data_IF_644992801584
#
_entry.id   IF_644992801584
#
_cell.length_a   1.000
_cell.length_b   1.000
_cell.length_c   1.000
_cell.angle_alpha   90.00
_cell.angle_beta   90.00
_cell.angle_gamma   90.00
#
_symmetry.space_group_name_H-M   'P 1'
#
loop_
_entity.id
_entity.type
_entity.pdbx_description
1 polymer ?
#
# COMPACT_ATOMS: atom_id res chain seq x y z
N UNK A 1 63.53 -39.88 24.29
CA UNK A 1 62.42 -39.79 23.19
C UNK A 1 60.95 -39.47 23.76
N UNK A 2 61.16 -38.25 24.38
CA UNK A 2 60.61 -37.42 23.64
C UNK A 2 59.11 -37.24 23.00
N UNK A 3 58.24 -35.97 23.70
CA UNK A 3 58.28 -34.70 23.91
C UNK A 3 57.43 -34.26 24.88
N UNK A 4 57.42 -33.62 25.63
CA UNK A 4 56.77 -32.07 26.13
C UNK A 4 55.42 -32.24 26.10
N UNK A 5 54.43 -32.10 27.07
CA UNK A 5 52.93 -30.64 27.32
C UNK A 5 52.02 -30.59 27.09
N UNK A 6 51.28 -30.61 28.13
CA UNK A 6 49.88 -30.14 28.43
C UNK A 6 49.74 -28.11 28.73
N UNK A 7 48.79 -27.84 29.24
CA UNK A 7 47.27 -27.47 28.48
C UNK A 7 47.19 -25.91 28.29
N UNK A 8 46.00 -25.33 27.65
CA UNK A 8 44.84 -24.34 28.56
C UNK A 8 44.03 -24.34 27.08
N UNK A 9 43.06 -24.00 27.09
CA UNK A 9 42.03 -23.30 27.52
C UNK A 9 40.48 -23.21 27.15
N UNK A 10 39.36 -23.46 27.54
CA UNK A 10 38.58 -22.32 27.75
C UNK A 10 38.03 -21.28 26.37
N UNK A 11 36.52 -21.73 26.23
CA UNK A 11 35.66 -21.10 25.37
C UNK A 11 35.20 -20.03 25.83
N UNK A 12 35.23 -18.64 25.47
CA UNK A 12 34.75 -17.88 25.78
C UNK A 12 33.23 -17.48 25.09
N UNK A 13 32.41 -17.51 26.00
CA UNK A 13 31.07 -16.70 25.50
C UNK A 13 30.61 -15.69 25.68
N UNK A 14 31.59 -14.82 24.63
CA UNK A 14 31.52 -13.32 24.22
C UNK A 14 31.53 -12.84 23.04
N UNK A 15 30.87 -12.90 21.38
CA UNK A 15 30.65 -12.49 20.61
C UNK A 15 29.57 -12.21 19.98
N UNK A 16 28.73 -11.36 20.80
CA UNK A 16 27.62 -10.67 20.29
C UNK A 16 27.52 -9.54 18.91
N UNK A 17 27.22 -11.08 17.93
CA UNK A 17 26.50 -10.66 16.61
C UNK A 17 24.78 -9.48 16.96
N UNK A 18 25.97 -8.44 16.74
CA UNK A 18 24.89 -7.03 16.57
C UNK A 18 23.45 -7.71 15.21
N UNK A 19 22.71 -7.01 15.65
CA UNK A 19 21.32 -7.35 14.33
C UNK A 19 21.90 -6.65 12.86
N UNK A 20 22.06 -7.78 12.20
CA UNK A 20 22.72 -7.46 10.33
C UNK A 20 21.27 -6.63 9.84
N UNK A 21 21.83 -5.42 9.69
CA UNK A 21 20.85 -4.33 8.89
C UNK A 21 19.75 -5.02 7.89
N UNK A 22 18.13 -5.11 7.68
CA UNK A 22 17.56 -4.86 7.13
C UNK A 22 17.75 -4.52 5.36
N UNK A 23 17.86 -5.53 4.60
CA UNK A 23 18.77 -5.14 2.97
C UNK A 23 17.73 -4.15 2.97
N UNK A 24 16.04 -3.45 2.82
CA UNK A 24 15.68 -3.08 2.65
C UNK A 24 15.03 -1.19 2.62
N UNK A 25 15.34 -0.71 1.25
CA UNK A 25 15.49 0.90 1.53
C UNK A 25 16.69 1.46 0.88
N UNK A 26 17.26 1.41 -0.33
CA UNK A 26 18.73 1.92 -0.89
C UNK A 26 18.55 3.34 -0.51
N UNK A 27 19.52 3.96 0.05
CA UNK A 27 19.81 4.96 -0.11
C UNK A 27 20.41 5.43 -1.91
N UNK A 28 18.81 5.74 -2.46
CA UNK A 28 19.00 6.54 -3.94
C UNK A 28 20.07 7.55 -3.71
N UNK A 29 20.93 7.67 -4.29
CA UNK A 29 22.01 8.76 -4.32
C UNK A 29 21.48 9.45 -6.00
N UNK A 30 19.98 10.36 -5.44
CA UNK A 30 19.71 11.44 -6.30
C UNK A 30 21.03 12.20 -5.33
N UNK A 31 21.77 12.61 -6.60
CA UNK A 31 22.60 13.97 -6.84
C UNK A 31 22.99 14.39 -5.37
N UNK A 32 24.79 14.32 -5.82
CA UNK A 32 25.79 14.82 -5.04
C UNK A 32 26.59 14.70 -6.02
N UNK A 33 27.22 15.22 -7.08
CA UNK A 33 28.33 15.56 -7.63
C UNK A 33 28.29 17.16 -7.75
N UNK A 34 28.80 17.96 -6.42
CA UNK A 34 29.41 19.26 -6.75
C UNK A 34 30.83 18.95 -6.78
N UNK A 35 31.17 19.52 -7.76
CA UNK A 35 32.49 20.02 -8.18
C UNK A 35 33.26 20.51 -7.34
N UNK A 36 33.99 21.29 -7.06
CA UNK A 36 34.73 22.00 -6.44
C UNK A 36 35.05 22.88 -6.85
N UNK A 37 35.67 24.34 -5.44
CA UNK A 37 36.29 24.91 -5.40
C UNK A 37 36.47 25.42 -3.61
N UNK A 38 37.55 25.43 -3.54
CA UNK A 38 38.47 25.71 -2.53
C UNK A 38 39.01 27.31 -2.39
N UNK A 39 38.22 28.01 -1.54
CA UNK A 39 38.63 29.14 -1.23
C UNK A 39 38.61 29.33 0.45
N UNK A 40 39.05 29.53 1.21
CA UNK A 40 39.42 29.63 2.52
C UNK A 40 38.99 30.33 3.51
N UNK A 41 38.10 30.41 4.34
CA UNK A 41 37.78 31.38 5.71
C UNK A 41 37.46 30.75 6.85
N UNK A 42 38.65 31.10 7.52
CA UNK A 42 38.44 30.37 9.57
C UNK A 42 37.41 31.23 9.82
N UNK A 43 36.12 30.63 10.18
CA UNK A 43 34.51 31.18 11.18
C UNK A 43 34.91 30.10 12.29
N UNK A 44 35.13 30.44 13.71
CA UNK A 44 34.98 29.75 15.15
C UNK A 44 33.34 29.45 15.12
N UNK A 45 32.62 28.97 15.07
CA UNK A 45 31.26 28.97 15.53
C UNK A 45 30.61 27.78 15.78
N UNK A 46 30.03 27.45 16.95
CA UNK A 46 29.58 26.26 17.13
C UNK A 46 28.64 25.51 16.32
N UNK A 47 28.93 25.07 15.15
CA UNK A 47 28.40 24.25 14.05
C UNK A 47 27.49 22.96 15.02
N UNK A 48 26.13 23.02 15.79
CA UNK A 48 25.76 22.28 16.34
C UNK A 48 24.73 21.30 14.90
N UNK A 49 25.15 20.64 14.06
CA UNK A 49 25.55 19.88 12.87
C UNK A 49 23.37 20.12 12.89
N UNK A 50 23.17 20.60 11.83
CA UNK A 50 21.95 21.40 11.39
C UNK A 50 21.31 19.98 10.65
N UNK A 51 21.13 18.87 11.32
CA UNK A 51 20.89 17.28 10.20
C UNK A 51 19.50 18.00 10.11
N UNK A 52 19.30 18.28 8.80
CA UNK A 52 18.16 18.65 8.00
C UNK A 52 17.20 17.37 8.13
N UNK A 53 16.16 17.58 8.77
CA UNK A 53 14.82 16.20 9.01
C UNK A 53 14.91 15.37 7.50
N UNK A 54 15.28 14.58 7.74
CA UNK A 54 15.40 13.43 6.62
C UNK A 54 13.88 13.43 6.22
N UNK A 55 13.69 13.26 4.74
CA UNK A 55 12.48 13.62 3.67
C UNK A 55 12.96 12.02 3.11
N UNK A 56 11.27 11.70 3.43
CA UNK A 56 10.92 10.34 2.58
C UNK A 56 10.44 10.14 1.40
N UNK A 57 10.33 9.04 0.36
CA UNK A 57 9.53 9.13 -0.70
C UNK A 57 8.89 7.22 -0.68
N UNK A 58 7.96 7.05 -0.71
CA UNK A 58 6.82 6.04 -1.10
C UNK A 58 5.94 6.16 -2.35
N UNK A 59 6.94 5.15 -3.01
CA UNK A 59 6.04 5.24 -4.56
C UNK A 59 5.43 3.56 -4.53
N UNK A 60 4.41 3.95 -5.57
CA UNK A 60 3.50 2.71 -5.95
C UNK A 60 2.89 2.43 -7.14
N UNK A 61 3.58 1.61 -7.38
CA UNK A 61 2.70 1.34 -9.26
C UNK A 61 2.41 0.44 -9.09
N UNK A 62 1.07 -0.02 -9.13
CA UNK A 62 -0.09 -0.57 -8.96
C UNK A 62 -0.95 -1.06 -10.41
N UNK A 63 -1.65 -2.25 -10.33
CA UNK A 63 -2.59 -2.16 -11.40
C UNK A 63 -3.12 -1.01 -12.06
N UNK A 64 -4.07 -0.57 -11.23
CA UNK A 64 -4.68 0.91 -12.24
C UNK A 64 -3.73 1.98 -11.88
N UNK A 65 -3.09 2.30 -10.72
CA UNK A 65 -2.74 3.94 -10.31
C UNK A 65 -1.02 3.74 -10.27
N UNK A 66 -0.40 4.59 -10.48
CA UNK A 66 0.97 4.65 -9.83
C UNK A 66 0.83 6.33 -8.83
N UNK A 67 1.10 5.99 -7.49
CA UNK A 67 0.72 6.91 -6.61
C UNK A 67 2.41 7.57 -5.68
N UNK A 68 2.41 8.46 -5.56
CA UNK A 68 3.93 9.04 -5.03
C UNK A 68 3.43 9.57 -3.49
N UNK A 69 3.87 9.23 -2.24
CA UNK A 69 3.90 10.24 -0.93
C UNK A 69 5.39 10.71 -0.57
N UNK A 70 5.37 12.00 -0.69
CA UNK A 70 6.34 12.56 0.04
C UNK A 70 6.44 12.67 1.20
N UNK A 71 7.55 12.51 2.50
CA UNK A 71 6.94 12.56 3.61
C UNK A 71 8.35 13.08 4.78
N UNK A 72 8.01 13.76 5.91
CA UNK A 72 9.36 13.30 6.82
C UNK A 72 8.51 13.31 8.40
N UNK A 73 8.96 12.74 9.31
CA UNK A 73 9.02 12.37 10.51
C UNK A 73 8.45 13.20 11.25
N UNK A 74 7.35 12.79 12.08
CA UNK A 74 7.39 14.20 13.36
C UNK A 74 7.28 13.03 14.98
N UNK A 75 6.88 13.61 15.71
CA UNK A 75 7.40 12.69 17.06
C UNK A 75 6.66 11.61 17.60
N UNK A 76 6.14 11.15 16.65
CA UNK A 76 4.72 10.40 16.65
C UNK A 76 4.65 9.38 15.71
N UNK A 77 4.25 10.24 14.42
CA UNK A 77 4.15 9.64 13.37
C UNK A 77 4.91 10.36 11.90
N UNK A 78 4.06 10.59 10.70
CA UNK A 78 5.02 11.58 9.49
C UNK A 78 3.68 12.24 9.39
N UNK A 79 4.16 13.83 8.96
CA UNK A 79 3.38 14.53 7.98
C UNK A 79 4.01 14.64 6.49
N UNK A 80 3.06 14.49 5.18
CA UNK A 80 2.77 14.30 3.70
C UNK A 80 3.26 15.77 3.67
N UNK A 81 4.28 15.90 2.91
CA UNK A 81 4.66 16.81 2.42
C UNK A 81 4.33 17.31 0.78
N UNK A 82 4.10 16.06 0.20
CA UNK A 82 4.11 16.05 -1.29
C UNK A 82 3.26 14.41 -1.40
N UNK A 83 2.64 14.63 -2.37
CA UNK A 83 1.48 13.35 -2.78
C UNK A 83 1.75 13.52 -4.57
N UNK A 84 1.55 12.61 -5.11
CA UNK A 84 1.06 12.37 -6.78
C UNK A 84 -0.17 11.31 -6.64
N UNK A 85 -0.58 10.92 -7.89
CA UNK A 85 -1.55 10.42 -7.94
C UNK A 85 -2.36 10.11 -9.48
N UNK A 86 -1.69 9.01 -10.15
CA UNK A 86 -2.34 9.10 -12.02
C UNK A 86 -3.01 7.61 -12.05
N UNK A 87 -4.37 7.68 -12.57
CA UNK A 87 -4.62 6.53 -13.39
C UNK A 87 -3.99 5.83 -14.61
N UNK A 88 -3.18 4.91 -14.74
CA UNK A 88 -2.08 4.55 -15.33
C UNK A 88 -2.93 3.25 -16.07
N UNK A 89 -3.42 2.42 -15.58
CA UNK A 89 -4.12 1.43 -16.25
C UNK A 89 -3.03 0.22 -16.84
N UNK A 90 -1.80 0.30 -15.95
CA UNK A 90 -1.12 -0.45 -16.08
C UNK A 90 -1.19 -1.75 -16.66
N UNK A 91 -2.37 -2.57 -15.94
CA UNK A 91 -2.66 -3.73 -16.08
C UNK A 91 -3.89 -4.33 -17.51
N UNK A 92 -3.96 -3.03 -18.07
CA UNK A 92 -5.32 -3.27 -19.23
C UNK A 92 -4.84 -4.71 -19.83
N UNK A 93 -5.74 -5.67 -20.73
CA UNK A 93 -5.68 -6.31 -21.24
C UNK A 93 -4.03 -7.70 -20.99
N UNK A 94 -3.89 -7.74 -19.54
CA UNK A 94 -2.64 -8.20 -19.55
C UNK A 94 -3.53 -9.82 -18.42
N UNK A 95 -4.63 -9.48 -18.70
CA UNK A 95 -5.70 -11.35 -18.24
C UNK A 95 -6.01 -12.08 -19.58
N UNK A 96 -5.74 -11.25 -20.80
CA UNK A 96 -5.79 -11.63 -22.04
C UNK A 96 -4.84 -12.26 -23.05
N UNK A 97 -3.31 -11.41 -23.12
CA UNK A 97 -2.29 -10.76 -24.34
C UNK A 97 -1.43 -11.67 -22.84
N UNK A 98 -1.34 -11.90 -21.43
CA UNK A 98 0.12 -12.03 -20.64
C UNK A 98 0.90 -10.86 -20.44
N UNK A 99 0.81 -9.90 -21.61
CA UNK A 99 1.79 -8.62 -21.66
C UNK A 99 1.04 -7.28 -20.88
N UNK A 100 2.09 -6.08 -20.71
CA UNK A 100 1.91 -5.29 -20.86
C UNK A 100 2.13 -4.17 -21.67
N UNK A 101 0.92 -3.43 -22.44
CA UNK A 101 1.05 -2.96 -23.51
C UNK A 101 1.85 -1.74 -23.73
N UNK A 102 2.19 -1.47 -24.94
CA UNK A 102 2.74 -0.36 -25.19
C UNK A 102 2.66 0.94 -24.73
N UNK A 103 1.02 0.93 -24.99
CA UNK A 103 0.28 2.12 -24.67
C UNK A 103 0.30 2.53 -23.12
N UNK A 104 0.11 1.64 -21.96
CA UNK A 104 0.20 1.55 -20.58
C UNK A 104 1.54 1.78 -19.61
N UNK A 105 2.84 1.34 -20.84
CA UNK A 105 4.49 1.93 -20.73
C UNK A 105 4.26 3.14 -20.68
N UNK A 106 4.06 3.66 -22.04
CA UNK A 106 4.46 4.82 -21.96
C UNK A 106 3.79 5.82 -21.07
N UNK A 107 2.47 5.39 -20.48
CA UNK A 107 1.21 6.58 -19.64
C UNK A 107 2.04 5.82 -18.02
N UNK A 108 2.89 5.10 -17.74
CA UNK A 108 3.48 4.42 -16.70
C UNK A 108 5.22 5.40 -16.55
N UNK A 109 5.33 5.28 -17.75
CA UNK A 109 6.60 6.05 -17.83
C UNK A 109 6.69 7.63 -17.61
N UNK A 110 5.91 8.10 -18.24
CA UNK A 110 5.25 9.30 -17.68
C UNK A 110 4.80 9.84 -16.22
N UNK A 111 4.26 8.53 -15.52
CA UNK A 111 3.95 8.28 -14.50
C UNK A 111 4.98 8.89 -13.49
N UNK A 112 5.97 8.22 -13.90
CA UNK A 112 7.13 7.84 -12.80
C UNK A 112 8.61 9.40 -12.94
N UNK A 113 8.55 9.74 -14.43
CA UNK A 113 8.77 11.08 -14.21
C UNK A 113 8.61 11.91 -13.41
N UNK A 114 7.18 12.09 -13.80
CA UNK A 114 6.89 13.53 -12.43
C UNK A 114 6.97 12.91 -11.15
N UNK A 115 6.88 11.82 -10.76
CA UNK A 115 7.30 11.33 -9.59
C UNK A 115 8.85 11.27 -9.14
N UNK A 116 10.05 11.04 -10.08
CA UNK A 116 11.19 11.33 -9.80
C UNK A 116 11.80 13.35 -9.42
N UNK A 117 10.60 13.96 -10.43
CA UNK A 117 10.97 15.19 -10.48
C UNK A 117 10.84 15.27 -9.13
N UNK A 118 9.28 15.34 -8.47
CA UNK A 118 8.75 15.55 -6.86
C UNK A 118 9.92 14.77 -6.14
N UNK A 119 10.51 13.76 -6.10
CA UNK A 119 11.24 12.87 -5.20
C UNK A 119 12.69 13.93 -5.05
N UNK A 120 13.30 14.75 -6.53
CA UNK A 120 14.59 15.58 -6.20
C UNK A 120 14.31 16.65 -5.98
N UNK A 121 13.10 17.07 -6.58
CA UNK A 121 12.73 18.50 -5.82
C UNK A 121 12.20 18.71 -4.47
N UNK A 122 12.37 17.90 -3.69
CA UNK A 122 11.76 17.68 -2.19
C UNK A 122 12.67 17.53 -1.68
N UNK A 123 13.88 17.03 -2.04
CA UNK A 123 15.44 16.79 -1.24
C UNK A 123 15.26 15.20 -0.90
N UNK A 124 14.33 14.27 -1.09
CA UNK A 124 14.29 12.99 -0.69
C UNK A 124 15.46 12.38 -0.43
N UNK A 125 15.77 11.80 1.11
CA UNK A 125 17.40 11.11 1.35
C UNK A 125 17.18 9.86 1.41
N UNK A 126 15.77 9.10 1.59
CA UNK A 126 15.74 7.48 1.38
C UNK A 126 14.57 7.33 0.65
N UNK A 127 14.16 6.81 0.22
CA UNK A 127 12.82 6.38 -0.97
C UNK A 127 12.94 4.56 -1.08
N UNK A 128 11.67 4.40 -1.19
CA UNK A 128 10.94 2.71 -1.65
C UNK A 128 9.90 2.74 -2.45
N UNK A 129 10.62 2.29 -3.74
CA UNK A 129 10.01 2.45 -4.98
C UNK A 129 9.24 1.18 -5.37
N UNK A 130 8.49 0.72 -5.81
CA UNK A 130 7.74 -0.59 -5.68
C UNK A 130 7.09 -0.68 -6.87
N UNK A 131 6.51 -1.74 -7.78
CA UNK A 131 5.17 -2.11 -8.67
C UNK A 131 5.10 -3.77 -7.87
N UNK A 132 3.85 -4.19 -8.42
CA UNK A 132 2.99 -4.83 -7.77
C UNK A 132 2.29 -5.72 -8.79
N UNK A 133 1.10 -6.04 -8.36
CA UNK A 133 0.47 -7.43 -9.16
C UNK A 133 0.92 -6.96 -11.17
N UNK A 134 0.11 -6.14 -11.24
CA UNK A 134 0.51 -5.92 -12.74
C UNK A 134 1.90 -6.45 -13.26
N UNK A 135 3.13 -5.93 -12.65
CA UNK A 135 4.25 -5.99 -13.30
C UNK A 135 5.28 -7.57 -12.76
N UNK A 136 3.84 -8.15 -11.82
CA UNK A 136 4.51 -9.47 -11.22
C UNK A 136 3.97 -10.53 -12.75
N UNK A 137 2.69 -10.14 -12.83
CA UNK A 137 2.12 -11.35 -13.71
C UNK A 137 2.09 -11.28 -14.98
N UNK A 138 3.02 -9.89 -15.52
CA UNK A 138 3.16 -10.28 -16.61
C UNK A 138 4.91 -10.47 -17.57
N UNK A 139 4.27 -11.12 -18.97
CA UNK A 139 5.86 -11.60 -19.37
C UNK A 139 6.99 -10.80 -19.28
N UNK A 140 6.34 -9.89 -19.51
CA UNK A 140 7.63 -8.20 -20.11
C UNK A 140 7.66 -7.47 -18.76
N UNK A 141 6.82 -8.17 -17.43
CA UNK A 141 7.01 -7.21 -16.04
C UNK A 141 8.50 -6.65 -15.69
N UNK A 142 9.63 -7.81 -16.08
CA UNK A 142 11.31 -7.23 -15.77
C UNK A 142 11.41 -6.54 -16.74
N UNK A 143 11.37 -6.43 -17.93
CA UNK A 143 11.63 -5.68 -19.47
C UNK A 143 11.30 -4.05 -18.75
N UNK A 144 10.00 -4.23 -18.78
CA UNK A 144 9.29 -2.83 -18.29
C UNK A 144 10.19 -1.90 -17.10
N UNK A 145 10.03 -2.95 -16.16
CA UNK A 145 10.81 -2.06 -14.93
C UNK A 145 12.41 -1.50 -15.30
N UNK A 146 12.93 -2.44 -16.38
CA UNK A 146 14.53 -2.13 -16.39
C UNK A 146 14.61 -1.12 -17.92
N UNK A 147 13.46 -0.69 -18.77
CA UNK A 147 13.16 0.59 -19.12
C UNK A 147 12.65 1.34 -18.58
N UNK A 148 11.82 1.56 -17.83
CA UNK A 148 11.46 2.31 -16.44
C UNK A 148 12.73 2.92 -15.85
N UNK A 149 14.18 1.99 -15.51
CA UNK A 149 15.04 2.82 -14.88
C UNK A 149 16.25 3.39 -16.04
N UNK A 150 16.02 2.91 -17.35
CA UNK A 150 16.56 3.54 -18.42
C UNK A 150 15.99 4.59 -18.37
N UNK A 151 14.81 5.11 -18.93
CA UNK A 151 14.39 5.85 -19.31
C UNK A 151 14.44 7.45 -18.74
N UNK A 152 13.94 6.45 -17.14
CA UNK A 152 13.41 7.93 -15.77
C UNK A 152 14.81 8.05 -14.72
N UNK A 153 15.36 6.36 -14.57
CA UNK A 153 16.21 6.22 -13.50
C UNK A 153 15.85 5.99 -12.12
N UNK A 154 14.73 5.46 -12.28
CA UNK A 154 13.69 5.12 -10.92
C UNK A 154 13.89 3.58 -11.14
N UNK A 155 14.73 2.83 -9.58
CA UNK A 155 14.78 1.31 -9.84
C UNK A 155 13.43 0.76 -9.28
N UNK A 156 12.96 0.32 -9.96
CA UNK A 156 11.24 -0.40 -8.96
C UNK A 156 12.09 -1.86 -8.54
N UNK A 157 11.42 -1.89 -7.13
CA UNK A 157 10.89 -3.05 -6.54
C UNK A 157 10.08 -4.06 -6.84
N UNK A 158 9.83 -4.96 -7.93
CA UNK A 158 8.62 -6.17 -7.86
C UNK A 158 8.41 -6.94 -6.47
N UNK A 159 7.98 -6.06 -5.82
CA UNK A 159 7.86 -6.57 -4.19
C UNK A 159 6.62 -8.48 -3.98
N UNK A 160 6.96 -9.53 -3.80
CA UNK A 160 5.75 -9.85 -3.07
C UNK A 160 4.86 -10.51 -2.75
N UNK A 161 3.36 -11.01 -2.65
CA UNK A 161 2.67 -10.37 -2.48
C UNK A 161 2.13 -10.23 -0.71
N UNK A 162 3.14 -11.56 -0.38
CA UNK A 162 3.18 -11.24 1.23
C UNK A 162 3.82 -9.65 1.67
N UNK A 163 4.50 -9.37 1.27
CA UNK A 163 5.45 -7.54 1.75
C UNK A 163 4.03 -7.09 1.21
N UNK A 164 3.75 -7.19 -0.18
CA UNK A 164 2.22 -6.18 -0.07
C UNK A 164 0.86 -6.02 0.94
N UNK A 165 0.90 -7.41 1.51
CA UNK A 165 -0.06 -7.58 2.28
C UNK A 165 0.56 -6.79 3.94
N UNK A 166 1.46 -7.16 3.57
CA UNK A 166 2.26 -6.63 5.69
C UNK A 166 2.91 -5.30 5.59
N UNK A 167 2.44 -4.34 3.92
CA UNK A 167 2.93 -3.12 4.02
C UNK A 167 1.46 -2.67 4.12
N UNK A 168 0.33 -3.34 3.89
CA UNK A 168 -0.94 -2.45 4.05
C UNK A 168 -1.07 -2.40 5.53
N UNK A 169 -1.19 -3.79 5.70
CA UNK A 169 -1.52 -3.73 7.39
C UNK A 169 -0.84 -2.95 8.40
N UNK A 170 0.39 -2.61 7.66
CA UNK A 170 1.70 -1.92 8.45
C UNK A 170 0.89 -0.09 8.51
N UNK A 171 0.04 0.26 6.95
CA UNK A 171 0.24 1.93 7.08
C UNK A 171 -1.60 1.86 6.95
N UNK A 172 -2.34 0.94 7.55
CA UNK A 172 -3.15 1.27 8.07
C UNK A 172 -3.51 0.61 10.13
N UNK A 173 -2.33 0.53 10.44
CA UNK A 173 -2.38 0.41 11.72
C UNK A 173 -3.04 1.73 12.96
N UNK A 174 -3.07 2.88 12.72
CA UNK A 174 -3.24 3.87 13.36
C UNK A 174 -5.29 4.03 12.99
N UNK A 175 -5.50 3.10 12.10
CA UNK A 175 -7.01 2.94 12.49
C UNK A 175 -7.50 1.92 12.93
N UNK A 176 -6.79 0.81 13.70
CA UNK A 176 -7.44 -0.39 14.14
C UNK A 176 -7.90 -0.06 15.43
N UNK A 177 -8.95 -0.33 15.57
CA UNK A 177 -9.72 -0.10 16.69
C UNK A 177 -9.26 -0.70 17.80
N UNK A 178 -9.17 -0.28 19.12
CA UNK A 178 -8.72 -0.75 20.13
C UNK A 178 -9.15 -2.09 20.97
N UNK A 179 -10.38 -1.75 20.74
CA UNK A 179 -11.84 -2.08 21.21
C UNK A 179 -11.47 -3.66 20.52
N UNK A 180 -11.72 -3.74 19.08
CA UNK A 180 -11.46 -4.73 18.87
C UNK A 180 -10.55 -6.10 18.87
N UNK A 181 -11.28 -7.21 19.05
CA UNK A 181 -9.94 -8.00 18.94
C UNK A 181 -9.82 -9.24 18.15
N UNK A 182 -10.04 -8.83 17.08
CA UNK A 182 -9.55 -9.66 15.61
C UNK A 182 -9.88 -8.20 14.88
N UNK A 183 -9.20 -8.14 13.55
CA UNK A 183 -9.03 -6.95 12.48
C UNK A 183 -9.07 -8.21 11.31
N UNK A 184 -9.79 -7.96 10.09
CA UNK A 184 -9.90 -8.35 8.81
C UNK A 184 -10.08 -7.41 8.09
N UNK A 185 -8.39 -6.86 7.55
CA UNK A 185 -7.75 -6.36 6.80
C UNK A 185 -8.39 -6.70 5.37
N UNK A 186 -8.17 -5.63 4.52
CA UNK A 186 -8.04 -5.79 3.10
C UNK A 186 -8.00 -4.71 1.88
N UNK A 187 -7.08 -4.78 1.10
CA UNK A 187 -6.74 -3.97 0.19
C UNK A 187 -7.21 -3.86 -0.98
N UNK A 188 -8.48 -3.63 -1.62
CA UNK A 188 -9.15 -4.16 -2.84
C UNK A 188 -7.99 -2.96 -4.00
N UNK A 189 -7.09 -3.75 -4.62
CA UNK A 189 -6.56 -3.73 -5.80
C UNK A 189 -6.87 -3.54 -7.18
N UNK A 190 -5.84 -3.71 -8.45
CA UNK A 190 -6.01 -3.52 -9.62
C UNK A 190 -6.22 -5.03 -9.83
N UNK A 191 -5.17 -5.72 -9.97
CA UNK A 191 -5.15 -7.32 -10.05
C UNK A 191 -5.34 -8.21 -9.04
N UNK A 192 -4.93 -7.79 -7.48
CA UNK A 192 -5.00 -8.66 -6.89
C UNK A 192 -5.66 -7.70 -5.37
N UNK A 193 -6.41 -8.57 -4.83
CA UNK A 193 -6.91 -8.19 -3.27
C UNK A 193 -6.26 -8.85 -2.12
N UNK A 194 -5.95 -8.65 -1.29
CA UNK A 194 -5.26 -8.53 -0.30
C UNK A 194 -6.30 -8.99 1.06
N UNK A 195 -6.02 -9.67 1.53
CA UNK A 195 -6.78 -10.30 2.90
C UNK A 195 -5.85 -10.44 3.99
N UNK A 196 -6.33 -9.67 5.22
CA UNK A 196 -5.08 -9.68 6.51
C UNK A 196 -6.01 -9.94 7.63
N UNK A 197 -5.97 -11.37 8.22
CA UNK A 197 -6.09 -11.35 10.05
C UNK A 197 -5.09 -11.10 10.91
N UNK A 198 -5.84 -9.97 11.29
CA UNK A 198 -4.61 -9.00 12.60
C UNK A 198 -5.12 -9.29 13.79
N UNK A 199 -4.06 -9.80 14.91
CA UNK A 199 -4.63 -9.28 16.19
C UNK A 199 -4.53 -7.64 16.62
N UNK A 200 -4.64 -7.42 17.77
CA UNK A 200 -4.48 -6.11 18.48
C UNK A 200 -3.52 -5.55 18.35
N UNK A 201 -2.93 -4.24 18.13
CA UNK A 201 -1.64 -3.51 17.58
C UNK A 201 -1.20 -3.15 18.54
N UNK A 202 0.32 -3.42 18.96
CA UNK A 202 1.19 -2.77 20.31
C UNK A 202 1.51 -1.74 19.71
N UNK A 203 1.46 -0.50 21.24
CA UNK A 203 1.88 0.64 20.84
C UNK A 203 3.55 0.44 21.26
N UNK A 204 4.14 1.25 20.47
CA UNK A 204 5.85 1.80 20.41
C UNK A 204 5.41 3.25 19.89
N UNK A 205 7.13 3.58 19.79
CA UNK A 205 7.45 4.47 19.68
C UNK A 205 7.05 5.31 17.86
N UNK A 206 6.13 6.04 17.40
CA UNK A 206 5.87 5.43 16.34
C UNK A 206 4.33 5.32 15.94
N UNK A 207 4.15 5.05 14.62
CA UNK A 207 2.33 4.41 14.41
C UNK A 207 2.67 2.70 14.67
N UNK A 208 1.76 1.80 15.17
CA UNK A 208 1.67 0.67 16.32
C UNK A 208 2.34 -0.10 15.04
N UNK A 209 3.03 -1.31 15.36
CA UNK A 209 3.03 -2.62 14.27
C UNK A 209 1.74 -3.70 14.18
N UNK A 210 1.63 -4.28 13.08
CA UNK A 210 0.52 -5.00 12.90
C UNK A 210 0.78 -6.04 13.78
N UNK A 211 0.31 -7.12 14.30
CA UNK A 211 0.01 -8.25 14.64
C UNK A 211 -0.11 -9.12 13.10
N UNK A 212 0.44 -9.52 12.79
CA UNK A 212 -0.71 -10.44 11.35
C UNK A 212 -0.45 -11.90 11.66
N UNK A 213 -2.03 -12.44 11.71
CA UNK A 213 -2.00 -14.27 12.20
C UNK A 213 -2.39 -14.77 11.38
N UNK A 214 -2.95 -13.89 10.46
CA UNK A 214 -2.94 -15.30 9.09
C UNK A 214 -3.43 -14.01 7.75
N UNK A 215 -2.33 -14.37 6.22
CA UNK A 215 -3.07 -13.92 5.64
C UNK A 215 -3.16 -14.20 3.77
N UNK A 216 -3.79 -14.04 3.20
CA UNK A 216 -4.21 -14.20 1.44
C UNK A 216 -4.28 -13.05 1.00
N UNK A 217 -3.59 -13.51 -0.57
CA UNK A 217 -3.92 -12.51 -2.02
C UNK A 217 -4.93 -12.98 -2.64
N UNK A 218 -5.77 -12.56 -3.00
CA UNK A 218 -6.82 -13.27 -3.67
C UNK A 218 -6.18 -12.95 -5.49
N UNK A 219 -6.38 -13.73 -6.32
CA UNK A 219 -5.59 -13.32 -7.73
C UNK A 219 -6.95 -12.97 -8.87
N UNK A 220 -7.43 -11.50 -7.74
CA UNK A 220 -8.82 -11.21 -8.45
C UNK A 220 -8.16 -9.61 -7.87
N UNK A 221 -9.18 -8.69 -9.14
CA UNK A 221 -8.70 -7.48 -8.24
C UNK A 221 -10.21 -6.54 -9.30
N UNK A 222 -10.39 -4.91 -8.96
CA UNK A 222 -11.52 -4.48 -10.06
C UNK A 222 -11.18 -4.58 -11.50
N UNK A 223 -10.09 -4.71 -11.79
CA UNK A 223 -9.23 -4.18 -13.33
C UNK A 223 -9.88 -5.97 -13.92
N UNK A 224 -9.32 -6.81 -13.33
CA UNK A 224 -9.10 -8.20 -13.94
C UNK A 224 -10.65 -8.89 -13.68
N UNK A 225 -11.35 -8.49 -12.76
CA UNK A 225 -12.87 -9.12 -12.39
C UNK A 225 -13.66 -8.10 -13.85
N UNK A 226 -13.32 -6.83 -13.76
CA UNK A 226 -14.35 -6.20 -14.70
C UNK A 226 -13.93 -6.28 -15.85
N UNK A 227 -12.71 -6.89 -16.39
CA UNK A 227 -12.27 -7.54 -17.84
C UNK A 227 -12.94 -8.43 -18.23
N UNK A 228 -13.28 -9.28 -16.58
CA UNK A 228 -13.78 -10.91 -16.69
C UNK A 228 -15.37 -10.59 -17.42
N UNK A 229 -16.50 -9.61 -16.41
CA UNK A 229 -17.69 -10.03 -16.63
C UNK A 229 -18.11 -8.46 -16.80
N UNK A 230 -17.38 -7.74 -18.00
CA UNK A 230 -17.96 -6.28 -17.81
C UNK A 230 -17.98 -5.07 -16.98
N UNK A 231 -17.77 -3.97 -16.88
CA UNK A 231 -18.00 -2.80 -15.85
C UNK A 231 -19.05 -2.07 -16.60
N UNK A 232 -19.29 -1.80 -17.56
CA UNK A 232 -20.20 -0.64 -18.11
C UNK A 232 -21.71 -0.85 -17.63
N UNK A 233 -22.16 -1.89 -18.15
CA UNK A 233 -23.41 -2.56 -17.80
C UNK A 233 -23.39 -3.80 -16.63
N UNK A 234 -24.03 -3.40 -16.18
CA UNK A 234 -23.82 -4.65 -14.57
C UNK A 234 -24.67 -4.83 -14.03
N UNK A 235 -25.76 -5.96 -14.61
CA UNK A 235 -26.93 -6.34 -14.33
C UNK A 235 -26.81 -6.98 -12.53
N UNK A 236 -28.10 -7.04 -11.51
CA UNK A 236 -27.94 -7.63 -10.14
C UNK A 236 -27.23 -9.26 -10.50
N UNK A 237 -27.58 -9.74 -11.59
CA UNK A 237 -27.08 -11.10 -11.80
C UNK A 237 -25.68 -11.35 -12.10
N UNK A 238 -25.35 -10.23 -13.34
CA UNK A 238 -24.10 -9.89 -13.43
C UNK A 238 -22.97 -9.50 -12.14
N UNK A 239 -23.59 -8.71 -11.42
CA UNK A 239 -22.79 -8.34 -10.25
C UNK A 239 -22.77 -9.95 -9.37
N UNK A 240 -24.47 -10.78 -9.10
CA UNK A 240 -23.87 -11.60 -7.56
C UNK A 240 -23.10 -12.75 -8.42
N UNK A 241 -23.11 -12.66 -9.97
CA UNK A 241 -21.67 -13.78 -10.47
C UNK A 241 -20.52 -13.60 -10.18
N UNK A 242 -20.05 -11.82 -9.93
CA UNK A 242 -19.39 -11.24 -9.66
C UNK A 242 -18.80 -11.36 -8.34
N UNK A 243 -19.84 -12.02 -7.43
CA UNK A 243 -19.72 -12.07 -5.79
C UNK A 243 -18.99 -13.05 -5.44
N UNK A 244 -20.05 -14.35 -6.50
CA UNK A 244 -19.89 -15.73 -6.25
C UNK A 244 -18.43 -16.45 -6.23
N UNK A 245 -17.62 -15.61 -7.51
CA UNK A 245 -16.04 -16.03 -7.86
C UNK A 245 -15.51 -15.34 -7.04
N UNK A 246 -15.77 -14.21 -6.27
CA UNK A 246 -14.63 -13.81 -5.10
C UNK A 246 -14.71 -14.36 -3.85
N UNK A 247 -16.21 -15.44 -3.72
CA UNK A 247 -16.62 -15.96 -2.86
C UNK A 247 -15.30 -17.21 -2.81
N UNK A 248 -16.08 -17.70 -4.17
CA UNK A 248 -15.06 -18.83 -4.31
C UNK A 248 -13.20 -18.64 -4.10
N UNK A 249 -12.58 -17.94 -4.25
CA UNK A 249 -10.92 -17.92 -3.92
C UNK A 249 -10.98 -16.85 -2.56
N UNK A 250 -11.68 -16.68 -1.96
CA UNK A 250 -11.73 -16.17 -0.76
C UNK A 250 -11.93 -17.12 0.08
N UNK A 251 -13.02 -18.04 -0.37
CA UNK A 251 -13.02 -19.48 0.85
C UNK A 251 -12.24 -20.32 1.56
N UNK A 252 -11.45 -20.65 0.78
CA UNK A 252 -10.06 -21.25 1.70
C UNK A 252 -9.73 -20.41 3.11
N UNK A 253 -9.46 -18.97 2.86
CA UNK A 253 -8.98 -18.39 3.96
C UNK A 253 -9.79 -18.00 4.84
N UNK A 254 -11.68 -17.89 4.30
CA UNK A 254 -12.42 -17.48 4.87
C UNK A 254 -12.94 -18.82 6.11
N UNK A 255 -12.46 -20.58 5.76
CA UNK A 255 -12.73 -21.44 6.62
C UNK A 255 -11.45 -21.91 7.35
N UNK A 256 -10.35 -21.67 6.95
CA UNK A 256 -9.29 -21.24 7.87
C UNK A 256 -9.20 -20.31 8.92
N UNK A 257 -10.13 -19.05 8.57
CA UNK A 257 -10.53 -18.32 9.98
C UNK A 257 -12.01 -18.14 10.23
N UNK A 258 -12.36 -19.56 10.30
CA UNK A 258 -13.79 -19.70 10.51
C UNK A 258 -14.30 -18.90 11.34
N UNK A 259 -13.21 -18.95 13.29
CA UNK A 259 -13.61 -18.19 14.09
C UNK A 259 -13.89 -16.71 14.00
N UNK A 260 -13.54 -15.75 12.84
CA UNK A 260 -13.69 -14.87 12.89
C UNK A 260 -15.22 -14.49 12.46
N UNK A 261 -15.98 -15.39 12.03
CA UNK A 261 -17.38 -15.13 11.45
C UNK A 261 -18.23 -15.05 12.75
N UNK A 262 -17.94 -15.62 13.93
CA UNK A 262 -18.64 -15.18 15.26
C UNK A 262 -18.15 -14.02 15.79
N UNK A 263 -17.08 -13.43 15.86
CA UNK A 263 -16.82 -12.72 16.96
C UNK A 263 -17.52 -10.98 17.03
N UNK A 264 -17.61 -11.24 17.99
CA UNK A 264 -18.30 -9.95 18.66
C UNK A 264 -18.06 -9.14 18.79
N UNK A 265 -16.35 -8.52 18.39
CA UNK A 265 -15.48 -7.33 17.98
C UNK A 265 -14.64 -7.45 17.15
N UNK A 266 -15.57 -7.66 15.94
CA UNK A 266 -14.54 -8.55 14.72
C UNK A 266 -14.69 -6.92 14.12
N UNK A 267 -13.58 -6.40 13.74
CA UNK A 267 -13.22 -4.94 12.78
C UNK A 267 -12.96 -4.85 11.37
N UNK A 268 -13.80 -5.02 10.29
CA UNK A 268 -13.26 -4.52 9.30
C UNK A 268 -12.91 -3.51 8.89
N UNK A 269 -11.65 -3.66 8.35
CA UNK A 269 -10.66 -2.73 8.09
C UNK A 269 -10.39 -2.58 6.76
N UNK A 270 -11.10 -1.53 5.39
CA UNK A 270 -10.98 -2.02 4.06
C UNK A 270 -9.78 -0.31 3.49
N UNK A 271 -9.07 -0.69 2.74
CA UNK A 271 -8.04 0.41 1.99
C UNK A 271 -8.35 0.41 0.59
N UNK A 272 -7.86 1.16 0.20
CA UNK A 272 -8.27 1.30 -1.52
C UNK A 272 -8.52 2.42 -2.25
N UNK A 273 -8.96 2.18 -3.44
CA UNK A 273 -10.36 2.94 -4.43
C UNK A 273 -11.38 2.77 -4.41
N UNK A 274 -12.04 1.66 -4.25
CA UNK A 274 -13.25 0.85 -4.00
C UNK A 274 -13.86 1.48 -2.73
N UNK A 275 -13.09 1.31 -1.71
CA UNK A 275 -14.03 1.33 -0.60
C UNK A 275 -13.85 2.98 -0.21
N UNK A 276 -12.87 3.52 -0.40
CA UNK A 276 -12.96 4.89 -0.47
C UNK A 276 -13.68 5.93 -1.05
N UNK A 277 -14.30 5.04 -2.71
CA UNK A 277 -15.40 5.41 -2.99
C UNK A 277 -17.07 5.06 -2.49
N UNK A 278 -16.98 3.95 -2.11
CA UNK A 278 -18.08 3.93 -1.39
C UNK A 278 -18.55 4.58 -0.57
N UNK A 279 -17.21 5.30 0.45
CA UNK A 279 -17.51 5.97 1.45
C UNK A 279 -17.99 7.55 0.94
N UNK A 280 -17.17 7.49 -0.36
CA UNK A 280 -17.53 9.08 -0.98
C UNK A 280 -18.74 9.20 -1.21
N UNK A 281 -19.50 8.03 -1.71
CA UNK A 281 -20.92 7.95 -1.97
C UNK A 281 -22.02 7.94 -0.91
N UNK A 282 -21.58 7.54 0.35
CA UNK A 282 -22.43 7.39 1.17
C UNK A 282 -22.51 9.06 2.18
N UNK A 283 -21.15 9.24 2.12
CA UNK A 283 -21.13 10.82 2.47
C UNK A 283 -21.26 11.96 1.44
N UNK A 284 -22.10 11.71 0.57
CA UNK A 284 -22.86 12.29 -0.14
C UNK A 284 -22.00 13.88 -1.04
N UNK A 285 -20.10 13.38 -0.93
CA UNK A 285 -18.93 14.38 -1.11
C UNK A 285 -19.80 14.78 -2.55
N UNK A 286 -19.65 16.14 -3.20
CA UNK A 286 -19.53 17.00 -4.35
C UNK A 286 -17.99 16.81 -4.82
N UNK A 287 -17.13 16.30 -3.85
CA UNK A 287 -15.55 16.59 -4.47
C UNK A 287 -14.86 15.16 -3.69
N UNK A 288 -14.03 14.33 -3.84
CA UNK A 288 -13.33 13.71 -2.96
C UNK A 288 -12.69 14.40 -1.74
N UNK A 289 -12.89 14.55 -0.96
CA UNK A 289 -11.83 15.37 0.58
C UNK A 289 -11.34 13.81 1.55
N UNK A 290 -10.31 13.61 1.12
CA UNK A 290 -9.46 12.43 2.34
C UNK A 290 -9.92 12.81 3.55
N UNK A 291 -10.01 13.92 4.18
CA UNK A 291 -9.60 14.38 5.18
C UNK A 291 -11.56 14.15 5.85
N UNK A 292 -12.66 13.65 5.12
CA UNK A 292 -13.85 13.41 5.68
C UNK A 292 -13.57 11.96 5.19
N UNK A 293 -13.08 10.94 4.32
CA UNK A 293 -12.86 9.71 4.28
C UNK A 293 -12.19 8.71 4.82
N UNK A 294 -11.11 9.02 5.07
CA UNK A 294 -9.64 8.48 6.13
C UNK A 294 -10.18 8.22 7.37
N UNK A 295 -10.16 6.93 7.98
CA UNK A 295 -10.59 6.81 9.17
C UNK A 295 -12.09 7.01 9.30
N UNK A 296 -13.23 7.08 8.31
CA UNK A 296 -14.50 6.97 8.13
C UNK A 296 -15.25 5.74 8.77
N UNK A 297 -15.92 5.41 9.97
CA UNK A 297 -16.71 4.54 9.86
C UNK A 297 -18.22 4.00 9.59
N UNK A 298 -18.65 3.49 8.79
CA UNK A 298 -19.75 3.13 8.32
C UNK A 298 -20.55 1.77 8.73
N UNK A 299 -21.63 1.45 9.11
CA UNK A 299 -22.29 0.33 9.07
C UNK A 299 -22.53 -0.43 8.58
N UNK A 300 -23.44 -1.37 8.13
CA UNK A 300 -23.51 -2.71 7.39
C UNK A 300 -24.30 -1.93 6.56
N UNK A 301 -25.63 -1.72 7.11
CA UNK A 301 -26.58 -0.54 6.24
C UNK A 301 -26.16 -0.08 5.74
N UNK A 302 -25.29 1.42 5.90
CA UNK A 302 -24.65 2.41 5.51
C UNK A 302 -24.19 2.26 4.02
N UNK A 303 -23.64 0.73 3.76
CA UNK A 303 -22.68 0.29 2.77
C UNK A 303 -23.93 -0.14 1.93
N UNK A 304 -24.64 -1.13 2.27
CA UNK A 304 -25.84 -1.49 1.31
C UNK A 304 -26.45 -0.68 0.44
N UNK A 305 -26.86 0.39 1.65
CA UNK A 305 -27.64 1.87 0.79
C UNK A 305 -26.39 2.42 -0.10
N UNK A 306 -25.22 2.58 -0.11
CA UNK A 306 -24.16 3.06 -0.99
C UNK A 306 -23.61 2.03 -2.40
N UNK A 307 -24.03 0.66 -2.16
CA UNK A 307 -23.77 -0.28 -2.92
C UNK A 307 -25.16 -0.11 -3.66
N UNK A 308 -26.21 -0.28 -3.42
CA UNK A 308 -27.37 0.27 -3.93
C UNK A 308 -27.67 1.55 -4.60
N UNK A 309 -27.14 2.16 -3.93
CA UNK A 309 -26.95 3.61 -4.82
C UNK A 309 -26.00 3.54 -6.50
N UNK A 310 -24.91 2.67 -6.12
CA UNK A 310 -23.89 2.59 -6.84
C UNK A 310 -24.57 1.87 -8.36
N UNK A 311 -25.19 0.48 -8.24
CA UNK A 311 -25.91 -0.29 -8.69
C UNK A 311 -27.27 0.01 -9.35
N UNK A 312 -27.59 1.81 -8.47
CA UNK A 312 -28.90 1.79 -9.58
C UNK A 312 -28.42 3.12 -10.25
N UNK A 313 -27.20 3.54 -10.52
CA UNK A 313 -25.98 4.15 -11.26
C UNK A 313 -26.70 3.90 -12.70
N UNK A 314 -26.57 5.19 -13.49
CA UNK A 314 -26.21 4.36 -15.36
C UNK A 314 -24.66 4.42 -15.46
N UNK A 315 -24.07 4.24 -16.09
CA UNK A 315 -22.57 4.27 -16.43
C UNK A 315 -22.37 5.74 -16.56
N UNK A 316 -22.94 6.61 -17.33
CA UNK A 316 -23.41 7.73 -17.77
C UNK A 316 -22.62 8.81 -16.07
N UNK A 317 -23.95 8.26 -15.13
CA UNK A 317 -24.16 8.92 -13.76
C UNK A 317 -22.54 8.67 -13.21
N UNK A 318 -22.35 6.95 -13.53
CA UNK A 318 -20.61 6.60 -12.35
C UNK A 318 -19.53 7.65 -13.01
N UNK A 319 -19.88 7.69 -14.47
CA UNK A 319 -18.61 8.94 -15.31
C UNK A 319 -18.94 9.91 -14.46
N UNK A 320 -20.04 10.85 -14.65
CA UNK A 320 -20.23 12.42 -14.18
C UNK A 320 -20.10 12.28 -12.27
N UNK A 321 -20.21 11.14 -11.55
CA UNK A 321 -19.98 11.21 -10.43
C UNK A 321 -18.44 11.94 -9.63
N UNK A 322 -18.58 12.79 -8.89
CA UNK A 322 -16.79 13.61 -8.28
C UNK A 322 -16.56 12.53 -7.62
N UNK A 323 -16.94 11.27 -6.82
CA UNK A 323 -15.96 10.65 -6.35
C UNK A 323 -15.08 9.28 -7.12
N UNK A 324 -15.88 9.32 -8.50
CA UNK A 324 -15.67 7.76 -9.55
C UNK A 324 -14.73 9.00 -10.35
N UNK A 325 -15.21 9.49 -11.35
CA UNK A 325 -14.96 9.89 -12.63
C UNK A 325 -14.87 9.17 -13.85
N UNK A 326 -14.10 9.35 -14.87
CA UNK A 326 -14.13 8.50 -15.95
C UNK A 326 -13.50 6.90 -16.18
N UNK A 327 -12.30 7.63 -15.57
CA UNK A 327 -10.97 6.76 -15.15
C UNK A 327 -11.29 5.42 -14.12
N UNK A 328 -12.53 5.33 -13.41
CA UNK A 328 -13.01 4.36 -12.92
C UNK A 328 -14.68 3.80 -12.85
N UNK A 329 -15.46 4.58 -13.57
CA UNK A 329 -16.60 4.01 -13.70
C UNK A 329 -16.48 2.82 -14.12
N UNK A 330 -15.89 2.10 -15.07
CA UNK A 330 -16.10 0.59 -15.33
C UNK A 330 -15.98 -0.01 -14.27
N UNK A 331 -14.95 0.36 -13.45
CA UNK A 331 -14.27 -0.58 -12.45
C UNK A 331 -15.50 -0.64 -11.12
N UNK A 332 -15.75 0.48 -10.57
CA UNK A 332 -16.70 0.34 -9.24
C UNK A 332 -17.21 -0.51 -9.16
N UNK A 333 -18.01 -1.18 -9.95
CA UNK A 333 -19.19 -2.39 -9.75
C UNK A 333 -18.13 -3.76 -9.39
N UNK A 334 -17.34 -3.99 -9.89
CA UNK A 334 -16.35 -5.48 -9.65
C UNK A 334 -15.84 -4.86 -8.21
N UNK A 335 -15.43 -3.65 -8.31
CA UNK A 335 -14.84 -3.87 -6.39
C UNK A 335 -15.92 -3.80 -5.45
N UNK A 336 -17.12 -3.22 -5.71
CA UNK A 336 -17.92 -3.20 -4.73
C UNK A 336 -18.57 -5.02 -4.60
N UNK A 337 -18.72 -6.04 -5.67
CA UNK A 337 -18.63 -7.29 -5.72
C UNK A 337 -17.68 -8.15 -4.56
N UNK A 338 -16.09 -7.14 -4.66
CA UNK A 338 -15.11 -8.11 -4.05
C UNK A 338 -15.26 -7.58 -2.26
N UNK A 339 -15.89 -6.24 -2.44
CA UNK A 339 -15.76 -5.74 -0.94
C UNK A 339 -17.33 -6.69 -0.24
N UNK A 340 -17.98 -6.84 -1.20
CA UNK A 340 -19.45 -7.71 -0.88
C UNK A 340 -18.91 -9.01 -0.79
N UNK A 341 -18.26 -9.76 -1.26
CA UNK A 341 -17.90 -11.07 -0.66
C UNK A 341 -17.13 -11.33 0.32
N UNK A 342 -16.12 -10.65 0.38
CA UNK A 342 -15.57 -9.90 2.12
C UNK A 342 -16.58 -9.77 3.07
N UNK A 343 -17.72 -8.41 2.99
CA UNK A 343 -18.46 -9.01 4.01
C UNK A 343 -19.14 -9.87 4.17
N UNK A 344 -19.69 -10.85 3.46
CA UNK A 344 -20.90 -11.55 3.55
C UNK A 344 -19.83 -12.75 3.50
N UNK A 345 -18.28 -13.23 4.06
CA UNK A 345 -17.62 -14.10 4.20
C UNK A 345 -17.41 -13.69 6.11
N UNK A 346 -16.97 -12.34 6.26
CA UNK A 346 -17.49 -11.84 7.56
C UNK A 346 -17.71 -10.62 8.33
N UNK A 347 -18.95 -11.59 8.55
CA UNK A 347 -19.94 -10.47 9.14
C UNK A 347 -19.90 -9.62 10.34
N UNK A 348 -19.70 -7.84 10.01
CA UNK A 348 -19.60 -7.27 10.85
C UNK A 348 -20.55 -6.38 11.36
N UNK A 349 -20.68 -5.67 11.92
CA UNK A 349 -21.38 -4.57 12.36
C UNK A 349 -21.49 -3.08 11.38
N UNK A 350 -19.33 -3.15 11.48
CA UNK A 350 -19.23 -1.57 11.20
C UNK A 350 -17.76 -2.20 10.15
N UNK A 351 -17.79 -0.63 9.41
CA UNK A 351 -16.27 -0.81 8.87
C UNK A 351 -15.96 -0.08 8.95
N UNK A 352 -14.16 0.39 8.96
CA UNK A 352 -13.80 1.54 9.28
C UNK A 352 -13.00 1.38 7.48
N UNK A 353 -13.08 2.66 6.80
CA UNK A 353 -12.53 2.94 5.40
C UNK A 353 -10.88 3.79 5.83
N UNK A 354 -10.02 3.36 5.15
CA UNK A 354 -8.66 3.99 4.81
C UNK A 354 -8.41 4.90 3.86
N UNK A 355 -7.61 5.38 3.81
CA UNK A 355 -7.03 6.16 2.67
C UNK A 355 -5.48 6.50 2.82
N UNK A 356 -5.36 5.19 3.49
CA UNK A 356 -3.68 4.91 3.52
C UNK A 356 -3.79 3.50 3.22
N UNK A 357 -2.53 2.66 2.78
CA UNK A 357 -1.69 1.40 2.75
C UNK A 357 -0.55 1.78 2.47
N UNK A 358 -0.31 0.69 1.70
CA UNK A 358 1.06 0.73 1.29
C UNK A 358 2.48 1.28 1.01
N UNK A 359 1.96 2.97 1.28
CA UNK A 359 2.46 3.90 0.56
C UNK A 359 2.88 4.54 2.28
N UNK A 360 2.00 4.46 2.94
CA UNK A 360 2.16 4.98 4.48
C UNK A 360 2.81 3.44 5.28
N UNK A 361 2.49 2.18 5.16
CA UNK A 361 3.49 1.25 5.18
C UNK A 361 4.94 1.34 5.10
N UNK A 362 5.66 1.56 3.99
CA UNK A 362 6.62 1.90 3.43
C UNK A 362 7.23 3.12 3.93
N UNK A 363 6.76 3.92 4.26
CA UNK A 363 7.26 5.18 4.38
C UNK A 363 7.18 4.80 6.91
N UNK A 364 6.63 4.05 7.19
CA UNK A 364 6.66 3.87 8.53
C UNK A 364 7.94 2.85 8.51
N UNK A 365 8.13 1.61 7.77
CA UNK A 365 9.20 1.01 8.12
C UNK A 365 10.30 1.44 7.78
N UNK A 366 10.66 2.42 6.15
CA UNK A 366 12.09 3.35 6.42
C UNK A 366 11.87 3.93 8.10
N UNK A 367 11.02 4.66 8.23
CA UNK A 367 11.41 5.67 9.20
C UNK A 367 11.64 4.79 11.23
N UNK A 368 11.06 3.71 10.49
CA UNK A 368 11.55 2.82 11.93
C UNK A 368 12.74 2.14 11.32
N UNK A 369 13.14 1.88 10.43
CA UNK A 369 14.29 1.61 10.43
C UNK A 369 15.24 2.83 10.07
N UNK A 370 14.90 4.15 10.38
CA UNK A 370 16.33 4.84 10.52
C UNK A 370 15.85 5.36 12.40
N UNK A 371 15.30 5.03 12.94
CA UNK A 371 14.97 4.81 14.68
C UNK A 371 14.75 6.52 14.68
N UNK A 372 13.80 6.81 13.77
CA UNK A 372 13.60 8.48 14.02
C UNK A 372 12.28 8.39 14.79
N UNK A 373 11.81 7.79 15.78
CA UNK A 373 11.03 7.85 16.61
C UNK A 373 11.34 7.65 18.33
N UNK A 374 12.51 6.90 17.98
CA UNK A 374 13.13 6.45 19.51
C UNK A 374 14.22 7.44 19.92
N UNK A 375 14.86 8.11 19.00
CA UNK A 375 16.34 9.11 19.10
C UNK A 375 15.52 10.47 20.31
N UNK A 376 14.79 9.97 21.16
CA UNK A 376 14.09 11.55 22.12
C UNK A 376 14.59 11.38 23.00
N UNK A 377 15.25 10.58 23.55
CA UNK A 377 15.52 10.43 25.12
C UNK A 377 17.33 9.92 25.42
N UNK A 378 18.05 10.49 24.86
CA UNK A 378 19.19 10.80 24.87
C UNK A 378 19.82 12.34 25.37
#
# INVERSE_FOLDING_TARGET
MDDEARPKGGLDPSRTRGPRRSPWGRRHAFGQESHGHQSGGHHNGNAVSDRSTPTYAALDLGTNNCRLLVARPTSDSFRVIDAFSRIIRLGEGISSTGRISEAAIDRAVGALTVCRDKIVTRGVTRARLIATEACRSAENGDAFVQRVRDAVGIDLEIIDRKTEARLAATGCTPLVDPAASSVVLFDIGGGSSEIVNMGSVNGQAGPPKPIIRDWASLPVGVVTLAEKHGGIEVSRDVFERMIQEVEGYLAPFAEKNAELKNSTSLHLLGTSGTVTTVAGIHLGLRRYDRRQVDGCWMTSGQIDTALEQLLAMRYEDRVANACIGAERADLVLAGCAILEAIRRAFPSERLRVADRGLREGMLVEMMRDDEVWWRKNA
#
